data_IF_137784646817
#
_entry.id   IF_137784646817
#
_cell.length_a   1.000
_cell.length_b   1.000
_cell.length_c   1.000
_cell.angle_alpha   90.00
_cell.angle_beta   90.00
_cell.angle_gamma   90.00
#
_symmetry.space_group_name_H-M   'P 1'
#
loop_
_entity.id
_entity.type
_entity.pdbx_description
1 polymer ?
#
# COMPACT_ATOMS: atom_id res chain seq x y z
N UNK A 1 2.98 9.39 10.48
CA UNK A 1 4.57 9.63 9.65
C UNK A 1 5.13 8.77 11.36
N UNK A 2 6.22 7.95 10.90
CA UNK A 2 6.93 7.20 11.31
C UNK A 2 7.73 8.22 12.57
N UNK A 3 7.74 7.82 14.28
CA UNK A 3 8.30 8.89 15.14
C UNK A 3 8.85 7.91 16.15
N UNK A 4 9.62 8.55 16.86
CA UNK A 4 10.54 7.98 18.14
C UNK A 4 10.29 7.18 19.06
N UNK A 5 8.53 7.94 19.15
CA UNK A 5 8.13 6.96 20.20
C UNK A 5 7.57 5.27 19.82
N UNK A 6 7.21 5.54 18.43
CA UNK A 6 7.29 3.82 17.90
C UNK A 6 8.31 3.47 18.24
N UNK A 7 9.19 4.17 17.50
CA UNK A 7 10.86 3.00 17.39
C UNK A 7 11.20 2.64 18.71
N UNK A 8 10.74 3.14 19.59
CA UNK A 8 10.82 2.64 21.23
C UNK A 8 10.09 1.49 21.60
N UNK A 9 9.00 1.48 21.12
CA UNK A 9 7.87 0.62 20.97
C UNK A 9 8.54 -0.72 20.48
N UNK A 10 9.03 -0.61 19.87
CA UNK A 10 9.56 -1.62 18.80
C UNK A 10 11.35 -2.28 19.68
N UNK A 11 11.94 -1.11 20.04
CA UNK A 11 13.17 -1.81 20.74
C UNK A 11 13.08 -2.87 21.45
N UNK A 12 14.06 -3.97 21.01
CA UNK A 12 14.09 -5.23 21.40
C UNK A 12 13.32 -6.53 20.80
N UNK A 13 12.41 -5.99 19.55
CA UNK A 13 12.11 -7.22 19.11
C UNK A 13 12.63 -7.20 17.74
N UNK A 14 12.70 -8.30 17.30
CA UNK A 14 13.50 -8.57 15.99
C UNK A 14 12.31 -8.17 15.06
N UNK A 15 12.77 -7.11 14.13
CA UNK A 15 11.84 -6.23 12.98
C UNK A 15 12.35 -6.41 11.78
N UNK A 16 14.07 -7.02 11.71
CA UNK A 16 14.54 -7.50 10.14
C UNK A 16 13.83 -8.10 9.41
N UNK A 17 13.37 -7.11 7.87
CA UNK A 17 12.27 -7.52 7.26
C UNK A 17 13.15 -9.08 6.69
N UNK A 18 12.48 -10.65 6.25
CA UNK A 18 13.06 -11.58 5.73
C UNK A 18 11.72 -12.23 5.62
N UNK A 19 11.95 -13.24 4.55
CA UNK A 19 10.78 -14.39 4.48
C UNK A 19 10.20 -14.87 5.20
N UNK A 20 11.03 -15.17 6.20
CA UNK A 20 10.56 -15.83 7.75
C UNK A 20 10.18 -14.90 8.95
N UNK A 21 9.83 -13.47 8.55
CA UNK A 21 9.39 -12.67 9.91
C UNK A 21 8.38 -11.33 9.33
N UNK A 22 7.47 -11.99 9.31
CA UNK A 22 6.09 -11.46 8.39
C UNK A 22 6.11 -9.83 9.40
N UNK A 23 6.54 -9.75 10.69
CA UNK A 23 6.46 -8.41 11.55
C UNK A 23 7.15 -7.90 11.12
N UNK A 24 8.25 -8.05 10.87
CA UNK A 24 9.41 -7.26 10.22
C UNK A 24 9.16 -6.54 8.74
N UNK A 25 8.61 -7.60 7.99
CA UNK A 25 8.10 -7.18 6.50
C UNK A 25 7.09 -5.94 6.79
N UNK A 26 6.33 -6.42 7.88
CA UNK A 26 5.24 -5.07 8.25
C UNK A 26 5.80 -3.91 8.78
N UNK A 27 6.59 -3.91 9.32
CA UNK A 27 7.22 -2.95 10.19
C UNK A 27 7.82 -2.03 9.19
N UNK A 28 8.84 -2.75 8.05
CA UNK A 28 9.24 -1.87 7.03
C UNK A 28 8.35 -0.90 5.86
N UNK A 29 7.00 -1.59 5.79
CA UNK A 29 6.20 -1.53 5.03
C UNK A 29 5.50 0.02 5.21
N UNK A 30 5.66 0.72 6.87
CA UNK A 30 4.82 1.83 7.55
C UNK A 30 5.11 3.22 6.45
N UNK A 31 6.51 3.23 6.47
CA UNK A 31 6.94 4.75 5.87
C UNK A 31 6.19 4.99 4.25
N UNK A 32 6.28 3.70 3.51
CA UNK A 32 5.75 3.65 2.15
C UNK A 32 4.23 3.76 2.29
N UNK A 33 3.64 3.33 2.81
CA UNK A 33 2.42 3.48 3.53
C UNK A 33 1.58 4.79 3.58
N UNK A 34 3.04 5.21 4.82
CA UNK A 34 2.29 6.77 5.41
C UNK A 34 2.23 7.80 4.02
N UNK A 35 3.61 7.53 3.24
CA UNK A 35 3.56 8.31 2.23
C UNK A 35 2.45 7.87 1.02
N UNK A 36 1.79 6.66 0.54
CA UNK A 36 1.17 6.92 -0.52
C UNK A 36 -0.45 7.19 0.58
N UNK A 37 -0.63 7.24 1.46
CA UNK A 37 -1.91 7.70 1.98
C UNK A 37 -3.00 9.09 1.66
N UNK A 38 -2.02 10.09 1.62
CA UNK A 38 -2.69 10.79 0.60
C UNK A 38 -3.01 10.77 -0.83
N UNK A 39 -2.54 10.26 -1.42
CA UNK A 39 -2.18 9.78 -2.87
C UNK A 39 -3.99 8.60 -3.16
N UNK A 40 -3.83 7.33 -2.06
CA UNK A 40 -4.96 6.76 -1.97
C UNK A 40 -6.20 6.87 -1.26
N UNK A 41 -6.52 8.50 -0.37
CA UNK A 41 -7.16 9.10 -0.31
C UNK A 41 -7.97 9.86 -1.61
N UNK A 42 -7.20 10.31 -2.54
CA UNK A 42 -7.67 11.02 -3.16
C UNK A 42 -7.80 10.16 -4.48
N UNK A 43 -6.87 9.40 -5.14
CA UNK A 43 -8.04 8.01 -5.78
C UNK A 43 -9.36 7.60 -5.62
N UNK A 44 -9.69 7.10 -4.17
CA UNK A 44 -11.02 6.85 -3.43
C UNK A 44 -11.54 7.41 -3.24
N UNK A 45 -11.50 8.90 -3.31
CA UNK A 45 -12.07 9.60 -3.52
C UNK A 45 -12.73 10.04 -5.03
N UNK A 46 -12.58 10.16 -6.16
CA UNK A 46 -12.85 9.83 -7.39
C UNK A 46 -13.07 8.43 -7.72
N UNK A 47 -13.11 7.38 -7.82
CA UNK A 47 -13.56 5.93 -7.31
C UNK A 47 -14.89 6.54 -7.10
N UNK A 48 -15.30 7.61 -6.09
CA UNK A 48 -17.09 7.80 -5.59
C UNK A 48 -17.76 8.20 -6.20
N UNK A 49 -16.74 9.65 -7.11
CA UNK A 49 -17.20 10.63 -7.72
C UNK A 49 -17.06 11.16 -9.05
N UNK A 50 -16.08 10.22 -9.53
CA UNK A 50 -15.44 10.58 -10.94
C UNK A 50 -15.74 9.85 -12.74
N UNK A 51 -16.88 8.78 -11.69
CA UNK A 51 -17.23 7.66 -12.57
C UNK A 51 -16.05 7.08 -13.20
N UNK A 52 -15.01 6.27 -12.32
CA UNK A 52 -13.88 5.24 -12.97
C UNK A 52 -14.70 4.07 -12.74
N UNK A 53 -14.84 3.01 -13.70
CA UNK A 53 -16.02 2.34 -13.80
C UNK A 53 -15.40 0.94 -14.04
N UNK A 54 -13.85 1.04 -14.22
CA UNK A 54 -13.14 -0.61 -14.04
C UNK A 54 -13.42 -0.95 -12.45
N UNK A 55 -13.67 -2.62 -13.05
CA UNK A 55 -13.98 -3.41 -11.87
C UNK A 55 -12.88 -3.95 -11.30
N UNK A 56 -10.78 -4.04 -12.17
CA UNK A 56 -10.09 -4.37 -11.78
C UNK A 56 -9.31 -3.15 -11.27
N UNK A 57 -8.03 -3.53 -10.29
CA UNK A 57 -8.07 -1.98 -9.08
C UNK A 57 -6.31 -1.83 -10.73
N UNK A 58 -5.98 -2.56 -11.51
CA UNK A 58 -5.05 -1.81 -12.82
C UNK A 58 -5.71 -0.81 -13.50
N UNK A 59 -6.66 -1.16 -13.96
CA UNK A 59 -7.86 -0.76 -14.62
C UNK A 59 -7.93 0.41 -14.09
N UNK A 60 -8.58 0.40 -13.18
CA UNK A 60 -8.84 1.92 -12.58
C UNK A 60 -7.59 2.93 -11.94
N UNK A 61 -6.71 2.22 -12.07
CA UNK A 61 -5.31 3.55 -12.08
C UNK A 61 -4.92 3.83 -13.19
N UNK A 62 -5.30 2.65 -14.28
CA UNK A 62 -5.12 3.09 -15.68
C UNK A 62 -6.31 4.83 -16.12
N UNK A 63 -7.22 4.19 -15.39
CA UNK A 63 -8.65 5.51 -15.82
C UNK A 63 -7.99 6.64 -14.89
N UNK A 64 -8.02 6.51 -13.78
CA UNK A 64 -7.85 7.62 -12.94
C UNK A 64 -6.30 8.23 -13.60
N UNK A 65 -5.58 8.18 -14.14
CA UNK A 65 -4.01 8.53 -14.71
C UNK A 65 -5.30 9.15 -15.88
N UNK A 66 -5.68 8.43 -16.81
CA UNK A 66 -5.96 8.79 -17.95
C UNK A 66 -6.84 10.52 -18.11
N UNK A 67 -7.82 10.26 -16.83
CA UNK A 67 -8.42 11.44 -16.39
C UNK A 67 -7.77 12.73 -15.50
N UNK A 68 -6.42 11.94 -15.43
CA UNK A 68 -5.27 13.46 -14.62
C UNK A 68 -5.60 13.56 -12.80
N UNK A 69 -6.72 12.71 -12.60
CA UNK A 69 -6.86 12.54 -11.24
C UNK A 69 -5.24 11.90 -10.44
N UNK A 70 -4.34 11.08 -10.77
CA UNK A 70 -3.24 10.57 -10.31
C UNK A 70 -2.11 10.82 -11.55
N UNK A 71 -0.91 10.96 -11.15
CA UNK A 71 0.32 11.20 -11.71
C UNK A 71 0.72 9.69 -11.89
N UNK A 72 1.32 9.47 -12.92
CA UNK A 72 2.28 7.97 -12.93
C UNK A 72 3.29 7.68 -11.90
N UNK A 73 3.42 8.44 -10.78
CA UNK A 73 4.26 8.57 -10.02
C UNK A 73 3.26 7.75 -9.37
N UNK A 74 2.29 8.84 -9.04
CA UNK A 74 1.15 8.51 -7.59
C UNK A 74 0.67 6.91 -8.01
N UNK A 75 0.27 6.73 -9.58
CA UNK A 75 0.11 5.42 -9.96
C UNK A 75 0.83 4.50 -9.48
N UNK A 76 2.21 4.12 -9.37
CA UNK A 76 3.71 3.12 -9.23
C UNK A 76 3.11 3.47 -7.64
N UNK A 77 3.16 4.43 -6.79
CA UNK A 77 3.09 4.35 -5.29
C UNK A 77 1.88 4.01 -4.79
N UNK A 78 0.50 3.51 -5.16
CA UNK A 78 -0.48 3.12 -5.37
C UNK A 78 -0.28 1.29 -6.01
N UNK A 79 0.51 0.52 -6.50
CA UNK A 79 0.74 -0.60 -7.40
C UNK A 79 1.86 -1.01 -5.68
N UNK A 80 2.85 -0.28 -5.65
CA UNK A 80 3.51 -0.85 -4.17
C UNK A 80 2.56 -1.07 -3.25
N UNK A 81 1.67 -0.23 -2.75
CA UNK A 81 0.79 0.02 -1.61
C UNK A 81 0.12 -1.53 -1.56
N UNK A 82 -0.47 -1.40 -2.86
CA UNK A 82 -1.31 -2.80 -3.11
C UNK A 82 -0.44 -3.85 -2.93
N UNK A 83 0.57 -4.44 -2.98
CA UNK A 83 1.36 -5.53 -3.21
C UNK A 83 1.66 -5.50 -1.86
N UNK A 84 2.50 -4.39 -0.64
CA UNK A 84 2.85 -4.58 0.76
C UNK A 84 1.52 -5.20 1.27
N UNK A 85 0.36 -4.75 1.12
CA UNK A 85 -1.05 -5.21 1.79
C UNK A 85 -1.35 -6.68 0.88
N UNK A 86 -1.09 -6.94 -0.25
CA UNK A 86 -1.12 -8.24 -0.55
C UNK A 86 -0.47 -9.48 -0.06
N UNK A 87 0.86 -9.10 0.26
CA UNK A 87 1.98 -9.49 1.29
C UNK A 87 1.99 -10.31 2.67
N UNK A 88 0.91 -8.91 3.17
CA UNK A 88 0.84 -8.78 4.50
C UNK A 88 -0.84 -9.42 4.82
N UNK A 89 -1.81 -9.92 3.93
CA UNK A 89 -3.17 -10.56 4.05
C UNK A 89 -2.92 -11.60 3.54
N UNK A 90 -2.13 -11.68 2.02
CA UNK A 90 -2.18 -13.49 1.60
C UNK A 90 -1.46 -13.94 2.74
N UNK A 91 -2.78 -15.31 3.56
CA UNK A 91 -1.71 -16.27 4.45
C UNK A 91 -2.39 -17.63 3.74
N UNK A 92 -2.91 -17.58 2.77
CA UNK A 92 -3.38 -18.97 1.86
C UNK A 92 -2.02 -19.30 1.12
N UNK A 93 -1.17 -20.49 1.81
CA UNK A 93 -0.32 -20.76 1.28
C UNK A 93 -1.25 -22.82 1.32
N UNK A 94 -2.24 -22.32 0.72
CA UNK A 94 -3.07 -23.85 0.92
C UNK A 94 -2.72 -25.16 -0.33
N UNK A 95 -1.55 -25.67 -0.62
CA UNK A 95 -1.74 -26.82 -1.27
C UNK A 95 -2.89 -27.59 -1.93
N UNK A 96 -3.02 -27.74 -2.80
CA UNK A 96 -4.15 -28.63 -2.92
C UNK A 96 -4.48 -30.26 -2.13
#
# INVERSE_FOLDING_TARGET
TPNEARDRLGQGVFLTPCANNPGGRIASYLAKAVLAEPVERKFLKALKTKGIEALDFTAQLDEAVAEGVITGDERRQLEELREMMMDTITVDDFDP
#
